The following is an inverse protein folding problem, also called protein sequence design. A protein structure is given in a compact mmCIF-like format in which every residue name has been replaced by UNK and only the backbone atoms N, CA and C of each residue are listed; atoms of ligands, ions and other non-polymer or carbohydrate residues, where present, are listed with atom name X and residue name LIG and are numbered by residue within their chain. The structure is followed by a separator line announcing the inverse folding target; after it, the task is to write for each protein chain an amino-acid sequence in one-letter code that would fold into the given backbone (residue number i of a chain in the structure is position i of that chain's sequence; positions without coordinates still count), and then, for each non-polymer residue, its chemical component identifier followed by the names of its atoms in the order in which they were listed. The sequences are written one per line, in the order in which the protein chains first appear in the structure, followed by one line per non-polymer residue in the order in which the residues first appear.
data_IF_004764385773
#
_entry.id   IF_004764385773
#
_cell.length_a   1.000
_cell.length_b   1.000
_cell.length_c   1.000
_cell.angle_alpha   90.00
_cell.angle_beta   90.00
_cell.angle_gamma   90.00
#
_symmetry.space_group_name_H-M   'P 1'
#
loop_
_entity.id
_entity.type
_entity.pdbx_description
1 polymer ?
#
# COMPACT_ATOMS: atom_id res chain seq x y z
N UNK A 1 14.96 -3.31 -12.14
CA UNK A 1 14.91 -2.91 -11.04
C UNK A 1 15.92 -3.53 -10.33
N UNK A 2 17.26 -2.46 -9.59
CA UNK A 2 18.15 -3.36 -8.84
C UNK A 2 17.80 -3.46 -7.60
N UNK A 3 18.00 -4.98 -6.66
CA UNK A 3 18.25 -5.15 -5.86
C UNK A 3 18.87 -4.27 -4.84
N UNK A 4 18.09 -3.47 -3.55
CA UNK A 4 18.62 -2.31 -2.59
C UNK A 4 19.64 -2.84 -1.56
N UNK A 5 20.79 -2.13 -1.70
CA UNK A 5 22.34 -2.72 -0.97
C UNK A 5 20.73 -3.17 1.03
N UNK A 6 22.02 -4.07 1.16
CA UNK A 6 21.75 -4.50 2.59
C UNK A 6 20.43 -5.56 2.34
N UNK A 7 19.50 -5.29 1.11
CA UNK A 7 18.90 -7.12 0.87
C UNK A 7 19.66 -8.01 0.95
N UNK A 8 18.95 -8.87 2.03
CA UNK A 8 19.75 -10.60 2.06
C UNK A 8 19.25 -11.64 1.58
N UNK A 9 17.73 -11.84 1.45
CA UNK A 9 16.68 -12.43 0.49
C UNK A 9 16.12 -11.81 -0.37
N UNK A 10 16.86 -12.35 -1.65
CA UNK A 10 15.85 -11.80 -2.53
C UNK A 10 14.68 -12.44 -3.20
N UNK A 11 14.65 -13.18 -2.59
CA UNK A 11 13.21 -14.03 -2.79
C UNK A 11 12.07 -13.42 -2.01
N UNK A 12 12.17 -13.10 -1.04
CA UNK A 12 11.32 -12.61 -0.09
C UNK A 12 11.17 -11.01 -0.34
N UNK A 13 12.23 -10.20 -1.20
CA UNK A 13 12.40 -8.91 -1.62
C UNK A 13 11.66 -8.88 -2.40
N UNK A 14 11.37 -9.74 -3.29
CA UNK A 14 10.69 -9.81 -4.93
C UNK A 14 9.19 -10.23 -4.39
N UNK A 15 9.05 -10.98 -3.41
CA UNK A 15 7.42 -10.99 -2.91
C UNK A 15 7.30 -10.09 -2.66
N UNK A 16 7.81 -9.23 -1.49
CA UNK A 16 7.24 -7.99 -1.61
C UNK A 16 6.84 -6.59 -2.59
N UNK A 17 7.69 -6.75 -3.35
CA UNK A 17 7.67 -5.98 -4.37
C UNK A 17 6.46 -6.28 -5.75
N UNK A 18 5.76 -7.65 -5.67
CA UNK A 18 4.82 -8.51 -6.02
C UNK A 18 3.64 -7.69 -5.10
N UNK A 19 3.42 -7.75 -3.73
CA UNK A 19 2.55 -7.01 -2.72
C UNK A 19 2.12 -5.67 -3.15
N UNK A 20 3.99 -5.37 -3.49
CA UNK A 20 3.38 -3.19 -3.45
C UNK A 20 2.14 -3.42 -4.52
N UNK A 21 2.50 -4.01 -5.72
CA UNK A 21 1.77 -3.61 -7.35
C UNK A 21 0.21 -4.55 -7.10
N UNK A 22 0.19 -5.40 -6.11
CA UNK A 22 -1.06 -6.34 -6.03
C UNK A 22 -1.81 -5.19 -4.78
N UNK A 23 -1.52 -4.42 -4.26
CA UNK A 23 -2.09 -3.04 -3.13
C UNK A 23 -2.29 -2.37 -3.48
N UNK A 24 -1.57 -1.81 -4.35
CA UNK A 24 -1.79 -0.84 -5.48
C UNK A 24 -3.17 -1.19 -6.56
N UNK A 25 -3.09 -2.58 -7.32
CA UNK A 25 -4.36 -2.53 -7.89
C UNK A 25 -5.21 -3.19 -7.00
N UNK A 26 -5.51 -3.62 -5.88
CA UNK A 26 -6.63 -3.57 -5.45
C UNK A 26 -6.94 -2.49 -4.61
N UNK A 27 -6.39 -1.02 -4.40
CA UNK A 27 -6.63 0.24 -4.28
C UNK A 27 -7.71 0.60 -6.27
N UNK A 28 -7.08 0.60 -6.98
CA UNK A 28 -7.70 1.00 -8.17
C UNK A 28 -9.13 0.04 -8.48
N UNK A 29 -9.05 -1.30 -8.16
CA UNK A 29 -10.01 -1.87 -8.25
C UNK A 29 -11.02 -2.11 -7.81
N UNK A 30 -10.61 -1.03 -6.70
CA UNK A 30 -11.80 -0.90 -5.22
C UNK A 30 -11.97 -1.65 -4.00
N UNK A 31 -11.43 -2.97 -4.47
CA UNK A 31 -10.63 -3.51 -3.08
C UNK A 31 -10.55 -3.49 -1.79
N UNK A 32 -9.77 -2.68 -1.88
CA UNK A 32 -9.01 -1.61 -0.60
C UNK A 32 -9.56 -0.35 -0.76
N UNK A 33 -9.48 0.26 0.48
CA UNK A 33 -9.74 1.60 0.68
C UNK A 33 -8.59 2.64 0.58
N UNK A 34 -8.33 3.95 0.96
CA UNK A 34 -7.42 4.46 0.25
C UNK A 34 -6.30 3.93 1.87
N UNK A 35 -7.21 4.39 2.71
CA UNK A 35 -6.45 4.59 4.39
C UNK A 35 -6.11 3.04 4.54
N UNK A 36 -6.58 1.98 3.87
CA UNK A 36 -5.82 0.27 4.37
C UNK A 36 -5.08 -0.01 3.36
N UNK A 37 -4.98 0.32 1.93
CA UNK A 37 -3.89 0.29 1.18
C UNK A 37 -2.27 1.40 1.55
N UNK A 38 -2.94 2.31 2.23
CA UNK A 38 -1.51 3.21 2.88
C UNK A 38 -0.87 2.52 3.67
N UNK A 39 -1.57 1.94 4.49
CA UNK A 39 -1.56 0.96 5.53
C UNK A 39 -0.49 0.08 5.12
N UNK A 40 -0.52 -0.61 4.80
CA UNK A 40 -0.23 -1.81 3.83
C UNK A 40 0.50 -1.41 2.91
N UNK A 41 1.02 -0.33 2.16
CA UNK A 41 2.13 0.20 1.27
C UNK A 41 3.46 0.74 2.19
N UNK A 42 3.49 1.39 3.44
CA UNK A 42 4.36 1.85 4.01
C UNK A 42 5.07 0.62 4.51
N UNK A 43 4.51 -0.04 5.06
CA UNK A 43 5.25 -1.32 5.79
C UNK A 43 5.75 -2.24 4.66
N UNK A 44 5.46 -2.20 3.32
CA UNK A 44 6.10 -2.84 2.13
C UNK A 44 7.20 -1.75 1.69
N UNK A 45 7.43 -0.58 1.82
CA UNK A 45 8.15 0.24 1.65
C UNK A 45 9.21 -0.23 2.58
N UNK A 46 8.95 0.15 4.12
CA UNK A 46 10.10 -0.29 4.74
C UNK A 46 10.96 -1.47 4.31
N UNK A 47 10.18 -2.01 3.79
CA UNK A 47 10.65 -3.86 3.89
C UNK A 47 11.24 -4.25 2.46
N UNK A 48 11.50 -3.33 1.28
CA UNK A 48 11.50 -2.93 0.40
C UNK A 48 12.95 -2.39 -0.10
N UNK A 49 12.91 -0.94 0.97
CA UNK A 49 14.04 -0.21 1.09
C UNK A 49 13.56 1.08 0.25
N UNK A 50 12.45 1.46 -0.06
CA UNK A 50 11.61 2.20 -0.74
C UNK A 50 11.14 3.24 -0.48
N UNK A 51 11.64 3.71 0.83
CA UNK A 51 10.37 4.46 1.62
C UNK A 51 10.68 6.46 1.33
N UNK A 52 11.58 6.48 0.47
CA UNK A 52 12.19 7.92 0.09
C UNK A 52 11.46 7.79 -1.12
N UNK A 53 10.94 6.75 -2.09
CA UNK A 53 10.52 7.64 -3.53
C UNK A 53 8.98 8.35 -3.29
N UNK A 54 8.55 9.27 -4.10
CA UNK A 54 7.70 9.82 -3.71
C UNK A 54 6.53 9.10 -3.81
N UNK A 55 5.84 8.42 -4.20
CA UNK A 55 4.44 7.15 -3.86
C UNK A 55 4.59 7.23 -2.49
N UNK A 56 5.56 5.99 -2.39
CA UNK A 56 5.74 5.55 -0.47
C UNK A 56 5.61 6.49 0.09
N UNK A 57 6.66 8.21 -0.20
CA UNK A 57 6.33 9.07 1.18
C UNK A 57 4.62 9.67 0.87
N UNK A 58 4.01 9.35 -0.08
CA UNK A 58 2.64 9.99 -0.07
C UNK A 58 1.79 9.36 0.85
N UNK A 59 2.06 7.68 0.33
CA UNK A 59 1.35 6.15 1.29
C UNK A 59 1.47 6.61 2.92
N UNK A 60 2.90 7.10 2.75
CA UNK A 60 3.37 7.24 4.24
C UNK A 60 2.80 8.35 4.75
N UNK A 61 2.45 9.56 4.18
CA UNK A 61 1.84 10.24 4.58
C UNK A 61 -0.02 10.56 5.32
N UNK A 62 -0.34 9.80 4.56
CA UNK A 62 -1.73 9.37 4.51
C UNK A 62 -1.89 8.42 5.78
N UNK A 63 -0.92 6.96 5.56
CA UNK A 63 -1.15 6.14 7.10
C UNK A 63 -0.69 7.10 8.44
N UNK A 64 0.22 8.06 8.16
CA UNK A 64 0.49 8.45 9.53
C UNK A 64 -0.62 9.75 9.86
N UNK A 65 -1.47 10.49 8.56
CA UNK A 65 -2.66 11.22 9.68
C UNK A 65 -3.83 10.45 9.78
N UNK A 66 -3.97 8.87 9.16
CA UNK A 66 -5.02 8.34 9.52
C UNK A 66 -4.75 7.09 10.29
N UNK A 67 -3.64 6.81 11.10
CA UNK A 67 -3.27 6.19 11.89
C UNK A 67 -4.23 5.04 13.08
N UNK A 68 -4.98 6.46 13.06
CA UNK A 68 -6.05 6.15 14.59
C UNK A 68 -7.03 5.78 13.97
N UNK A 69 -7.45 5.63 12.71
CA UNK A 69 -9.04 4.99 12.07
C UNK A 69 -8.97 3.50 11.96
N UNK A 70 -9.85 3.13 12.27
CA UNK A 70 -9.96 1.47 12.38
C UNK A 70 -10.44 1.01 11.09
N UNK A 71 -8.99 0.88 10.45
CA UNK A 71 -9.50 0.03 8.62
C UNK A 71 -9.00 -1.52 9.26
N UNK A 72 -9.29 -2.24 8.26
CA UNK A 72 -9.03 -3.55 8.10
C UNK A 72 -9.54 -4.52 9.21
N UNK A 73 -8.84 -5.32 9.81
CA UNK A 73 -9.20 -6.38 10.65
C UNK A 73 -9.22 -6.26 12.33
N UNK A 74 -8.61 -4.94 12.26
CA UNK A 74 -8.82 -4.35 13.74
C UNK A 74 -10.43 -4.07 14.18
N UNK A 75 -11.50 -3.46 13.20
CA UNK A 75 -12.38 -3.39 13.45
C UNK A 75 -13.26 -4.91 13.80
N UNK A 76 -12.91 -5.86 14.04
CA UNK A 76 -13.97 -6.60 14.60
C UNK A 76 -13.77 -6.93 15.94
N UNK A 77 -12.87 -5.80 16.38
CA UNK A 77 -12.84 -5.51 18.22
C UNK A 77 -13.40 -4.42 18.92
N UNK A 78 -14.11 -3.66 17.56
CA UNK A 78 -14.53 -2.80 17.82
C UNK A 78 -16.22 -2.38 18.14
N UNK A 79 -16.94 -1.46 19.20
CA UNK A 79 -18.36 -1.85 19.25
C UNK A 79 -18.99 -0.78 17.59
N UNK A 80 -19.86 -1.25 16.97
CA UNK A 80 -20.57 -1.19 16.08
C UNK A 80 -21.05 0.44 15.88
N UNK A 81 -21.09 1.23 16.91
CA UNK A 81 -21.52 2.59 16.65
C UNK A 81 -20.92 3.06 17.10
N UNK A 82 -19.27 3.02 17.28
CA UNK A 82 -18.00 3.51 17.20
C UNK A 82 -17.17 3.26 16.04
N UNK A 83 -17.62 2.15 15.31
CA UNK A 83 -17.25 2.03 14.22
C UNK A 83 -18.33 3.29 12.92
N UNK A 84 -19.53 3.28 12.87
CA UNK A 84 -20.16 4.39 12.62
C UNK A 84 -19.81 5.75 12.83
N UNK A 85 -19.54 6.44 13.98
CA UNK A 85 -18.53 7.46 13.85
C UNK A 85 -17.27 7.45 12.84
N UNK A 86 -16.55 6.46 13.02
CA UNK A 86 -15.10 6.41 12.73
C UNK A 86 -15.25 6.00 11.19
N UNK A 87 -16.20 5.32 10.51
CA UNK A 87 -16.75 5.90 9.08
C UNK A 87 -16.53 7.00 8.44
N UNK A 88 -17.21 7.82 8.89
CA UNK A 88 -17.31 9.30 8.48
C UNK A 88 -15.82 10.11 8.68
N UNK A 89 -15.06 9.67 9.39
CA UNK A 89 -13.53 10.96 9.61
C UNK A 89 -12.80 9.65 7.95
N UNK A 90 -13.53 8.05 8.48
CA UNK A 90 -12.52 7.42 7.04
C UNK A 90 -12.91 8.19 5.74
N UNK A 91 -14.06 8.11 5.75
CA UNK A 91 -14.69 8.64 3.97
C UNK A 91 -14.52 10.13 3.48
N UNK A 92 -13.91 11.31 5.33
CA UNK A 92 -13.81 12.58 4.66
C UNK A 92 -12.20 12.20 4.35
N UNK A 93 -11.13 11.16 4.94
CA UNK A 93 -10.04 11.74 4.92
C UNK A 93 -9.70 10.54 3.55
N UNK A 94 -10.41 9.31 2.75
CA UNK A 94 -10.69 8.91 1.47
C UNK A 94 -10.93 10.21 0.61
N UNK A 95 -11.79 10.84 0.47
CA UNK A 95 -12.31 11.84 -0.51
C UNK A 95 -11.21 13.01 -0.10
N UNK A 96 -10.62 13.41 0.69
CA UNK A 96 -9.44 14.18 0.79
C UNK A 96 -7.83 13.68 0.01
N UNK A 97 -7.56 12.15 0.17
CA UNK A 97 -6.80 12.10 -0.52
C UNK A 97 -6.73 11.55 -2.29
N UNK A 98 -8.23 11.24 -2.40
CA UNK A 98 -8.25 10.31 -3.61
C UNK A 98 -7.84 10.38 -4.55
N UNK A 99 -7.54 11.95 -5.45
CA UNK A 99 -6.78 12.07 -6.95
C UNK A 99 -5.58 11.62 -6.71
N UNK A 100 -4.58 12.00 -5.28
CA UNK A 100 -3.23 11.59 -5.03
C UNK A 100 -3.06 10.34 -5.22
N UNK A 101 -4.09 9.45 -4.33
CA UNK A 101 -3.90 8.32 -4.36
C UNK A 101 -4.05 7.45 -5.23
N UNK A 102 -4.77 8.05 -6.19
CA UNK A 102 -5.13 7.07 -7.23
C UNK A 102 -3.86 7.31 -8.34
N UNK A 103 -3.66 8.51 -8.77
CA UNK A 103 -2.38 8.50 -9.71
C UNK A 103 -1.19 7.96 -8.55
N UNK A 104 -0.49 7.83 -7.70
CA UNK A 104 -0.09 7.37 -6.95
C UNK A 104 0.18 6.07 -7.35
N UNK A 105 -0.98 4.94 -7.39
CA UNK A 105 -1.21 3.66 -7.61
C UNK A 105 -1.07 3.13 -8.69
N UNK A 106 -1.50 4.10 -9.56
CA UNK A 106 -1.63 4.03 -11.12
C UNK A 106 -0.02 3.87 -11.25
N UNK A 107 1.25 4.49 -11.02
CA UNK A 107 2.78 4.51 -10.97
C UNK A 107 3.16 3.42 -10.86
N UNK A 108 2.54 3.19 -9.42
CA UNK A 108 3.27 1.74 -8.62
C UNK A 108 2.68 0.81 -8.94
N UNK A 109 1.18 0.65 -9.94
CA UNK A 109 1.53 -0.65 -10.78
C UNK A 109 2.03 -0.52 -11.76
N UNK A 110 1.88 0.01 -12.75
CA UNK A 110 3.04 0.48 -13.39
C UNK A 110 4.53 0.00 -13.86
N UNK A 111 5.22 0.82 -12.50
CA UNK A 111 6.32 0.39 -12.32
C UNK A 111 6.62 -0.58 -11.56
N UNK A 112 6.07 -2.02 -10.84
CA UNK A 112 6.21 -3.09 -10.27
C UNK A 112 5.45 -4.06 -11.66
N UNK A 113 4.99 -3.57 -12.11
CA UNK A 113 4.97 -5.26 -13.26
C UNK A 113 5.90 -6.06 -13.60
N UNK A 114 7.33 -5.61 -13.50
CA UNK A 114 8.51 -6.21 -13.19
C UNK A 114 8.41 -7.39 -12.34
N UNK A 115 7.97 -7.37 -11.57
CA UNK A 115 8.07 -8.23 -10.13
C UNK A 115 6.72 -9.13 -10.75
N UNK A 116 5.84 -8.94 -11.39
CA UNK A 116 4.91 -10.40 -11.88
C UNK A 116 5.62 -11.10 -13.13
N UNK A 117 6.40 -10.94 -13.58
CA UNK A 117 7.08 -11.37 -15.10
C UNK A 117 7.84 -13.02 -14.44
N UNK A 118 7.67 -14.14 -14.76
CA UNK A 118 8.18 -15.43 -14.04
C UNK A 118 9.53 -15.21 -14.84
N UNK A 119 10.73 -15.27 -13.92
CA UNK A 119 11.98 -15.82 -14.52
C UNK A 119 11.75 -17.50 -15.31
N UNK A 120 11.96 -16.83 -16.89
CA UNK A 120 12.20 -18.28 -17.70
C UNK A 120 13.83 -18.50 -17.48
N UNK A 121 13.99 -19.62 -16.53
CA UNK A 121 14.73 -19.91 -16.23
C UNK A 121 15.41 -21.28 -17.83
N UNK A 122 16.19 -20.20 -18.38
CA UNK A 122 16.33 -21.22 -19.62
C UNK A 122 17.41 -22.10 -19.06
N UNK A 123 16.82 -23.30 -18.95
CA UNK A 123 17.75 -24.74 -18.78
C UNK A 123 18.68 -24.86 -19.75
#
# INVERSE_FOLDING_TARGET
MKIPEGIRNEALWRKRCRKIHARAKDLLEGRLGIVETARAIRLLAIWTRVESEPEFQLFGAIDRETRYLPVGAVRAYWMPEALAREDVFIGAAENLWRDRAIAAAETLVERYEWALKRMVTNG
#
